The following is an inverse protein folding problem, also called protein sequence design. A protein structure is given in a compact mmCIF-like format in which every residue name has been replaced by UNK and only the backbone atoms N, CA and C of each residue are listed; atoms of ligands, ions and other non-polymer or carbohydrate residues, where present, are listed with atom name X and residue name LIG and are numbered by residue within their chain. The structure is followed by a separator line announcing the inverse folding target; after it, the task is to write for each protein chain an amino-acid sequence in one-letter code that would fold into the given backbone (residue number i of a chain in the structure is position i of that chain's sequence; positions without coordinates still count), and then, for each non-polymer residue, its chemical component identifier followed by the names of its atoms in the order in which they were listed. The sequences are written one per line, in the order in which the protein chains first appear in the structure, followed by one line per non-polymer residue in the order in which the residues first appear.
data_IF_978255212934
#
_entry.id   IF_978255212934
#
_cell.length_a   1.000
_cell.length_b   1.000
_cell.length_c   1.000
_cell.angle_alpha   90.00
_cell.angle_beta   90.00
_cell.angle_gamma   90.00
#
_symmetry.space_group_name_H-M   'P 1'
#
loop_
_entity.id
_entity.type
_entity.pdbx_description
1 polymer ?
#
# COMPACT_ATOMS: atom_id res chain seq x y z
N UNK A 1 -2.08 -8.16 -10.51
CA UNK A 1 -1.50 -6.81 -9.87
C UNK A 1 -2.75 -6.48 -8.97
N UNK A 2 -1.85 -5.93 -7.53
CA UNK A 2 -3.21 -5.79 -6.33
C UNK A 2 -3.29 -4.41 -6.55
N UNK A 3 -4.65 -3.87 -5.98
CA UNK A 3 -5.06 -2.51 -5.87
C UNK A 3 -5.27 -2.11 -4.57
N UNK A 4 -4.76 -0.63 -4.01
CA UNK A 4 -5.03 -0.52 -2.67
C UNK A 4 -6.10 0.20 -2.35
N UNK A 5 -7.18 0.79 -1.86
CA UNK A 5 -7.98 1.84 -2.18
C UNK A 5 -7.31 2.57 -0.58
N UNK A 6 -7.03 4.17 -0.96
CA UNK A 6 -6.51 4.96 0.32
C UNK A 6 -7.46 6.03 0.54
N UNK A 7 -7.33 6.55 1.64
CA UNK A 7 -7.46 7.90 1.81
C UNK A 7 -6.51 9.11 1.77
N UNK A 8 -7.30 10.09 0.18
CA UNK A 8 -5.63 11.05 0.63
C UNK A 8 -5.55 10.98 -1.32
N UNK A 9 -4.14 11.53 -1.79
CA UNK A 9 -3.32 11.23 -2.80
C UNK A 9 -2.64 10.43 -2.97
N UNK A 10 -2.86 9.45 -3.60
CA UNK A 10 -1.87 8.19 -3.50
C UNK A 10 -0.34 8.26 -3.70
N UNK A 11 -0.46 9.61 -4.77
CA UNK A 11 1.29 9.97 -5.41
C UNK A 11 1.87 10.41 -4.13
N UNK A 12 1.57 10.76 -3.59
CA UNK A 12 2.35 11.49 -1.89
C UNK A 12 2.83 10.44 -0.86
N UNK A 13 2.01 9.14 -0.86
CA UNK A 13 2.30 8.24 -0.14
C UNK A 13 3.27 7.24 0.31
N UNK A 14 4.05 7.23 0.94
CA UNK A 14 5.14 6.86 0.94
C UNK A 14 5.31 5.68 1.94
N UNK A 15 4.02 5.59 2.77
CA UNK A 15 3.67 4.21 3.76
C UNK A 15 2.47 3.96 3.78
N UNK A 16 1.65 2.56 3.48
CA UNK A 16 0.66 2.08 4.11
C UNK A 16 0.31 1.17 5.30
N UNK A 17 -0.94 1.23 5.57
CA UNK A 17 -1.03 0.17 6.66
C UNK A 17 -1.89 -0.60 5.98
N UNK A 18 -1.67 -2.18 5.97
CA UNK A 18 -2.92 -3.16 5.79
C UNK A 18 -3.13 -4.33 6.77
N UNK A 19 -4.06 -4.65 6.72
CA UNK A 19 -4.72 -5.82 7.48
C UNK A 19 -3.71 -7.33 7.19
N UNK A 20 -3.20 -7.60 8.27
CA UNK A 20 -2.26 -9.32 8.01
C UNK A 20 -2.82 -10.27 7.21
N UNK A 21 -4.26 -10.15 7.85
CA UNK A 21 -5.05 -11.32 7.48
C UNK A 21 -5.48 -11.15 5.96
N UNK A 22 -5.48 -10.21 5.16
CA UNK A 22 -5.81 -10.09 3.87
C UNK A 22 -5.14 -9.73 3.08
N UNK A 23 -3.53 -10.15 3.48
CA UNK A 23 -2.49 -9.62 2.83
C UNK A 23 -1.29 -10.41 2.32
N UNK A 24 -1.42 -10.74 0.90
CA UNK A 24 -0.40 -11.77 0.61
C UNK A 24 0.99 -10.56 0.28
N UNK A 25 0.98 -9.32 0.27
CA UNK A 25 2.08 -8.47 -0.05
C UNK A 25 3.61 -9.05 0.29
N UNK A 26 4.21 -8.82 -1.18
CA UNK A 26 6.03 -8.98 -0.28
C UNK A 26 6.37 -7.92 -0.78
N UNK A 27 7.57 -7.88 -0.40
CA UNK A 27 9.21 -6.49 -0.45
C UNK A 27 8.94 -6.84 -2.28
N UNK A 28 9.56 -5.75 -2.91
CA UNK A 28 9.00 -5.57 -4.48
C UNK A 28 7.76 -6.06 -5.09
N UNK A 29 6.80 -5.95 -4.37
CA UNK A 29 5.97 -6.45 -5.27
C UNK A 29 5.56 -4.73 -5.76
N UNK A 30 4.98 -4.75 -7.10
CA UNK A 30 4.16 -3.70 -7.55
C UNK A 30 2.81 -3.71 -7.50
N UNK A 31 2.23 -2.80 -6.58
CA UNK A 31 0.64 -1.94 -6.48
C UNK A 31 0.29 -1.03 -6.82
N UNK A 32 -1.17 -0.96 -6.77
CA UNK A 32 -1.91 0.04 -7.55
C UNK A 32 -2.51 0.73 -6.37
N UNK A 33 -2.06 2.03 -5.93
CA UNK A 33 -2.88 2.60 -5.61
C UNK A 33 -4.06 3.58 -5.71
N UNK A 34 -5.00 3.50 -5.42
CA UNK A 34 -6.21 4.41 -5.58
C UNK A 34 -6.95 5.25 -4.88
N UNK A 35 -6.98 6.44 -4.98
CA UNK A 35 -7.76 7.22 -3.94
C UNK A 35 -9.19 6.80 -3.98
N UNK A 36 -9.37 6.65 -2.57
CA UNK A 36 -11.05 6.54 -2.61
C UNK A 36 -12.14 7.13 -2.80
N UNK A 37 -12.06 8.35 -3.82
CA UNK A 37 -13.05 8.82 -4.72
C UNK A 37 -12.31 8.78 -5.99
N UNK A 38 -11.64 7.93 -6.55
CA UNK A 38 -11.41 6.76 -7.96
C UNK A 38 -10.52 8.38 -8.79
N UNK A 39 -10.49 9.49 -8.50
CA UNK A 39 -9.32 10.57 -9.55
C UNK A 39 -8.44 10.39 -9.26
N UNK A 40 -7.40 9.71 -8.85
CA UNK A 40 -5.88 9.78 -8.63
C UNK A 40 -5.80 8.43 -8.32
N UNK A 41 -4.84 7.64 -9.27
CA UNK A 41 -4.17 6.34 -8.91
C UNK A 41 -2.75 6.22 -9.40
N UNK A 42 -2.26 5.49 -8.67
CA UNK A 42 -0.40 5.68 -8.98
C UNK A 42 0.16 3.82 -8.76
N UNK A 43 0.85 3.89 -9.51
CA UNK A 43 1.38 2.38 -9.81
C UNK A 43 2.77 2.58 -8.47
N UNK A 44 3.30 1.78 -7.21
CA UNK A 44 4.07 2.00 -6.35
C UNK A 44 4.69 0.63 -6.22
N UNK A 45 5.74 0.33 -6.15
CA UNK A 45 6.82 -0.50 -5.72
C UNK A 45 6.92 -0.67 -4.29
N UNK A 46 6.70 -1.81 -3.43
CA UNK A 46 6.67 -2.18 -2.16
C UNK A 46 8.49 -2.18 -1.84
N UNK A 47 8.76 -0.85 -1.30
CA UNK A 47 10.22 -0.95 -1.11
C UNK A 47 10.57 -1.87 0.23
N UNK A 48 10.34 -2.00 0.96
CA UNK A 48 9.92 -3.07 2.09
C UNK A 48 8.53 -3.37 3.21
N UNK A 49 8.64 -4.06 3.70
CA UNK A 49 7.34 -4.73 4.81
C UNK A 49 7.62 -4.56 5.97
N UNK A 50 7.36 -4.16 7.21
CA UNK A 50 7.72 -3.96 8.33
C UNK A 50 6.21 -4.35 9.36
N UNK A 51 6.80 -4.97 10.18
CA UNK A 51 5.44 -5.26 11.31
C UNK A 51 4.69 -3.73 11.73
N UNK A 52 3.76 -3.73 11.36
CA UNK A 52 3.55 -2.44 11.97
C UNK A 52 2.44 -2.40 13.16
N UNK A 53 2.28 -3.77 13.86
CA UNK A 53 2.09 -3.88 15.02
C UNK A 53 0.76 -5.45 15.01
N UNK A 54 0.20 -5.72 16.03
CA UNK A 54 -0.61 -7.08 15.98
C UNK A 54 -1.00 -7.00 14.73
N UNK A 55 -2.16 -6.57 14.16
CA UNK A 55 -2.93 -7.03 13.08
C UNK A 55 -2.10 -6.30 11.56
N UNK A 56 -1.61 -5.33 11.51
CA UNK A 56 -1.12 -4.79 10.54
C UNK A 56 0.09 -5.21 10.05
N UNK A 57 0.81 -5.19 8.91
CA UNK A 57 1.78 -5.07 8.18
C UNK A 57 1.82 -3.09 7.54
N UNK A 58 3.07 -2.47 7.63
CA UNK A 58 3.30 -1.33 6.75
C UNK A 58 3.83 -1.47 5.67
N UNK A 59 3.29 -1.10 4.61
CA UNK A 59 4.01 -0.97 3.65
C UNK A 59 4.77 0.09 3.17
N UNK A 60 6.13 -0.31 2.94
CA UNK A 60 7.06 1.01 2.69
C UNK A 60 7.23 1.35 1.02
N UNK A 61 7.08 2.95 0.60
CA UNK A 61 7.06 2.96 -0.78
C UNK A 61 8.48 3.91 -1.26
N UNK A 62 9.13 3.46 -2.50
CA UNK A 62 10.28 4.47 -2.90
C UNK A 62 9.71 5.99 -3.09
#
# INVERSE_FOLDING_TARGET
MKTIIVNGNPEDMSALMVPKETSTYHDHDTVTLQSSDGKYSVEKTIFRMVDGGEDNWELQFE
#
